data_IF_321478291686
#
_entry.id   IF_321478291686
#
_cell.length_a   1.000
_cell.length_b   1.000
_cell.length_c   1.000
_cell.angle_alpha   90.00
_cell.angle_beta   90.00
_cell.angle_gamma   90.00
#
_symmetry.space_group_name_H-M   'P 1'
#
loop_
_entity.id
_entity.type
_entity.pdbx_description
1 polymer ?
#
# COMPACT_ATOMS: atom_id res chain seq x y z
N UNK A 1 -5.31 -4.73 -14.22
CA UNK A 1 -6.63 -6.33 -14.15
C UNK A 1 -7.11 -7.27 -15.17
N UNK A 2 -6.41 -8.45 -15.56
CA UNK A 2 -6.57 -9.50 -16.32
C UNK A 2 -7.28 -10.37 -15.80
N UNK A 3 -8.50 -10.51 -16.69
CA UNK A 3 -9.14 -11.79 -17.05
C UNK A 3 -8.75 -13.25 -17.15
N UNK A 4 -8.67 -13.60 -16.56
CA UNK A 4 -7.99 -15.27 -16.15
C UNK A 4 -9.14 -16.43 -16.47
N UNK A 5 -10.56 -15.94 -16.94
CA UNK A 5 -11.58 -17.11 -17.04
C UNK A 5 -10.92 -17.92 -17.72
N UNK A 6 -10.18 -17.64 -18.89
CA UNK A 6 -9.79 -18.48 -19.46
C UNK A 6 -7.81 -18.45 -19.32
N UNK A 7 -7.11 -19.68 -19.02
CA UNK A 7 -6.27 -19.86 -18.79
C UNK A 7 -4.91 -19.82 -19.48
N UNK A 8 -5.31 -20.14 -20.42
CA UNK A 8 -4.82 -20.77 -21.88
C UNK A 8 -4.74 -19.40 -22.41
N UNK A 9 -5.20 -17.89 -22.67
CA UNK A 9 -5.10 -17.29 -23.00
C UNK A 9 -5.97 -16.22 -22.46
N UNK A 10 -5.31 -15.72 -21.29
CA UNK A 10 -5.52 -14.58 -20.03
C UNK A 10 -5.42 -13.18 -21.26
N UNK A 11 -6.46 -12.24 -20.67
CA UNK A 11 -6.93 -10.77 -21.35
C UNK A 11 -6.97 -9.79 -20.56
N UNK A 12 -5.74 -8.54 -21.08
CA UNK A 12 -5.90 -7.32 -19.98
C UNK A 12 -7.41 -6.73 -20.47
N UNK A 13 -7.89 -6.88 -19.55
CA UNK A 13 -9.53 -6.59 -18.94
C UNK A 13 -9.26 -4.66 -18.99
N UNK A 14 -8.14 -4.41 -17.98
CA UNK A 14 -7.58 -2.77 -17.71
C UNK A 14 -6.92 -2.41 -17.40
N UNK A 15 -6.50 -1.57 -17.15
CA UNK A 15 -5.72 -0.87 -16.13
C UNK A 15 -5.87 -0.01 -15.10
N UNK A 16 -5.52 0.11 -13.95
CA UNK A 16 -6.18 1.25 -13.46
C UNK A 16 -4.90 1.84 -12.68
N UNK A 17 -5.16 3.36 -12.46
CA UNK A 17 -4.06 3.77 -11.77
C UNK A 17 -4.27 4.79 -10.87
N UNK A 18 -3.56 5.54 -9.79
CA UNK A 18 -4.24 5.98 -8.92
C UNK A 18 -4.41 7.20 -9.69
N UNK A 19 -5.26 8.95 -9.73
CA UNK A 19 -4.30 10.08 -10.27
C UNK A 19 -4.10 11.06 -8.99
N UNK A 20 -3.84 10.69 -7.97
CA UNK A 20 -3.31 11.21 -7.32
C UNK A 20 -1.31 10.83 -6.52
N UNK A 21 -1.18 9.44 -6.72
CA UNK A 21 0.23 9.29 -5.89
C UNK A 21 0.78 8.32 -7.00
N UNK A 22 1.72 8.81 -7.46
CA UNK A 22 3.04 7.44 -8.03
C UNK A 22 4.04 6.71 -7.45
N UNK A 23 3.26 5.90 -6.72
CA UNK A 23 4.11 4.76 -5.87
C UNK A 23 3.76 3.37 -6.76
N UNK A 24 4.65 2.15 -5.99
CA UNK A 24 4.63 1.08 -6.29
C UNK A 24 3.79 0.12 -5.72
N UNK A 25 2.71 -0.89 -6.25
CA UNK A 25 2.19 -1.22 -5.54
C UNK A 25 2.70 -3.13 -4.93
N UNK A 26 2.57 -3.34 -4.41
CA UNK A 26 3.06 -4.36 -3.64
C UNK A 26 2.56 -5.46 -3.08
N UNK A 27 1.33 -5.54 -2.30
CA UNK A 27 0.54 -6.59 -1.54
C UNK A 27 -0.88 -6.10 -1.24
N UNK A 28 -1.77 -7.09 -1.58
CA UNK A 28 -3.84 -6.74 -1.36
C UNK A 28 -4.18 -7.54 -1.65
N UNK A 29 -5.37 -7.71 -0.82
CA UNK A 29 -6.06 -8.53 -0.66
C UNK A 29 -7.72 -7.97 -0.91
N UNK A 30 -8.66 -8.90 -1.21
CA UNK A 30 -10.33 -8.49 -1.22
C UNK A 30 -11.15 -8.84 -0.11
N UNK A 31 -11.66 -7.93 0.29
CA UNK A 31 -12.65 -8.58 0.99
C UNK A 31 -14.23 -7.88 0.56
N UNK A 32 -15.05 -8.90 0.15
CA UNK A 32 -16.17 -8.05 -0.54
C UNK A 32 -15.71 -7.74 -1.71
N UNK A 33 -16.54 -6.63 -2.29
CA UNK A 33 -16.14 -5.64 -3.21
C UNK A 33 -14.98 -4.58 -2.55
N UNK A 34 -13.94 -4.76 -2.36
CA UNK A 34 -13.09 -3.75 -1.43
C UNK A 34 -11.76 -4.31 -1.90
N UNK A 35 -10.61 -3.96 -2.68
CA UNK A 35 -9.43 -3.93 -2.92
C UNK A 35 -8.23 -3.40 -1.56
N UNK A 36 -7.86 -3.88 -0.91
CA UNK A 36 -7.51 -3.39 0.13
C UNK A 36 -5.77 -3.57 -0.59
N UNK A 37 -4.69 -2.52 -0.59
CA UNK A 37 -3.89 -2.16 -1.45
C UNK A 37 -2.61 -1.62 -0.63
N UNK A 38 -1.50 -2.31 -0.25
CA UNK A 38 -0.29 -1.76 -0.07
C UNK A 38 0.61 -1.00 -0.72
N UNK A 39 1.05 0.02 -1.05
CA UNK A 39 1.11 0.44 -2.12
C UNK A 39 2.89 1.56 -1.66
N UNK A 40 3.92 0.54 -1.01
CA UNK A 40 5.16 1.39 -0.15
C UNK A 40 4.59 2.62 -0.23
N UNK A 41 4.95 4.05 -0.57
CA UNK A 41 5.13 5.47 -0.43
C UNK A 41 3.52 6.12 -0.15
N UNK A 42 2.64 5.50 -1.01
CA UNK A 42 1.51 5.60 -0.64
C UNK A 42 0.31 4.88 0.38
N UNK A 43 1.05 4.26 1.11
CA UNK A 43 0.54 3.93 2.04
C UNK A 43 -0.38 2.99 2.22
N UNK A 44 -1.60 2.39 3.02
CA UNK A 44 -2.86 1.93 2.70
C UNK A 44 -3.40 2.56 1.46
N UNK A 45 -4.32 1.81 0.24
CA UNK A 45 -5.21 2.89 -0.32
C UNK A 45 -6.21 1.42 -0.43
N UNK A 46 -7.51 1.66 -0.22
CA UNK A 46 -8.89 1.21 -0.16
C UNK A 46 -9.53 1.49 -1.10
N UNK A 47 -10.06 0.47 -2.13
CA UNK A 47 -10.42 0.92 -3.85
C UNK A 47 -11.57 -0.15 -3.69
N UNK A 48 -12.64 0.72 -4.51
CA UNK A 48 -13.76 -0.18 -4.51
C UNK A 48 -14.05 -0.75 -5.78
N UNK A 49 -13.99 -2.10 -6.05
CA UNK A 49 -14.13 -3.00 -7.30
C UNK A 49 -15.22 -3.45 -7.73
N UNK A 50 -16.52 -2.67 -7.15
CA UNK A 50 -17.91 -3.39 -7.63
C UNK A 50 -18.26 -3.41 -8.39
N UNK A 51 -18.05 -2.43 -9.56
CA UNK A 51 -17.73 -2.13 -11.34
C UNK A 51 -17.03 -2.71 -11.87
N UNK A 52 -16.01 -3.87 -11.34
CA UNK A 52 -15.10 -4.50 -12.64
C UNK A 52 -15.35 -4.75 -13.62
N UNK A 53 -16.78 -5.08 -13.85
CA UNK A 53 -16.71 -5.31 -15.67
C UNK A 53 -16.91 -4.28 -16.25
N UNK A 54 -17.72 -3.22 -15.35
CA UNK A 54 -17.35 -1.82 -16.39
C UNK A 54 -16.15 -0.98 -16.27
N UNK A 55 -15.02 -1.69 -15.79
CA UNK A 55 -13.67 -1.46 -16.07
C UNK A 55 -13.06 0.23 -15.17
N UNK A 56 -14.45 0.14 -13.96
CA UNK A 56 -14.42 1.23 -13.16
C UNK A 56 -14.03 1.04 -11.68
N UNK A 57 -13.10 1.19 -11.05
CA UNK A 57 -12.58 1.58 -9.83
C UNK A 57 -12.83 2.89 -8.94
N UNK A 58 -13.42 2.83 -8.10
CA UNK A 58 -13.06 3.75 -6.80
C UNK A 58 -12.20 3.82 -5.95
N UNK A 59 -11.16 4.97 -5.63
CA UNK A 59 -10.93 5.21 -4.51
C UNK A 59 -11.68 5.47 -3.22
N UNK A 60 -12.09 4.80 -1.81
CA UNK A 60 -12.70 5.18 -1.25
C UNK A 60 -12.29 5.18 0.26
N UNK A 61 -11.07 4.89 0.03
CA UNK A 61 -9.88 5.51 1.47
C UNK A 61 -8.97 5.37 1.39
N UNK A 62 -7.82 5.66 2.15
CA UNK A 62 -6.56 5.67 2.51
C UNK A 62 -6.40 6.21 3.79
N UNK A 63 -4.78 5.70 4.14
CA UNK A 63 -3.94 5.74 5.15
C UNK A 63 -2.84 6.01 4.89
N UNK A 64 -2.06 6.82 4.91
CA UNK A 64 -0.38 7.49 4.79
C UNK A 64 0.38 7.05 5.88
N UNK A 65 1.42 5.70 5.67
CA UNK A 65 2.49 5.45 6.17
C UNK A 65 3.49 6.05 6.09
N UNK A 66 3.65 5.91 4.95
CA UNK A 66 4.68 7.39 4.97
C UNK A 66 5.28 9.02 5.09
N UNK A 67 5.33 9.19 5.91
CA UNK A 67 5.44 10.64 5.98
C UNK A 67 6.40 11.23 5.90
N UNK A 68 6.00 12.07 4.90
CA UNK A 68 7.51 12.81 4.09
C UNK A 68 8.25 13.62 5.31
N UNK A 69 9.78 13.53 4.99
CA UNK A 69 10.73 14.00 5.85
C UNK A 69 10.84 15.71 6.56
N UNK A 70 10.14 16.19 6.05
CA UNK A 70 9.67 17.83 6.40
C UNK A 70 9.54 18.27 7.83
N UNK A 71 9.23 17.06 8.45
CA UNK A 71 8.58 17.39 10.43
C UNK A 71 9.05 16.53 11.26
N UNK A 72 10.46 15.97 11.00
CA UNK A 72 10.89 14.14 11.14
C UNK A 72 12.05 14.65 12.28
N UNK A 73 11.75 14.86 13.51
CA UNK A 73 12.72 13.94 14.73
C UNK A 73 12.39 12.58 14.59
N UNK A 74 11.05 12.25 14.43
CA UNK A 74 10.55 10.86 14.76
C UNK A 74 11.07 9.69 13.95
N UNK A 75 10.53 10.24 12.69
CA UNK A 75 11.18 8.66 11.92
C UNK A 75 12.40 8.64 11.89
N UNK A 76 13.45 9.70 11.79
CA UNK A 76 15.05 9.24 11.68
C UNK A 76 15.45 8.48 13.40
N UNK A 77 14.42 8.66 14.25
CA UNK A 77 15.26 7.60 15.17
C UNK A 77 14.32 6.23 15.19
N UNK A 78 13.76 6.46 14.77
CA UNK A 78 13.26 4.72 13.78
C UNK A 78 13.63 4.35 13.25
N UNK A 79 14.21 5.08 12.28
CA UNK A 79 14.85 4.50 10.79
C UNK A 79 16.28 3.88 11.32
N UNK A 80 17.03 4.57 12.38
CA UNK A 80 18.10 4.69 13.01
C UNK A 80 18.13 3.21 13.98
N UNK A 81 17.79 2.89 14.33
CA UNK A 81 17.30 1.39 15.13
C UNK A 81 17.31 -0.10 13.81
N UNK A 82 17.25 -0.04 12.78
CA UNK A 82 17.30 -0.99 11.93
C UNK A 82 18.52 -0.66 11.07
N UNK A 83 19.58 0.11 11.06
CA UNK A 83 20.91 0.33 11.17
C UNK A 83 21.74 -0.32 11.39
N UNK A 84 21.47 -1.76 11.27
CA UNK A 84 22.72 -2.76 11.54
C UNK A 84 23.99 -2.61 11.21
N UNK A 85 25.14 -2.71 11.24
CA UNK A 85 26.29 -2.64 10.39
C UNK A 85 26.31 -3.26 9.31
N UNK A 86 25.56 -3.37 8.47
CA UNK A 86 25.61 -4.14 7.65
C UNK A 86 24.11 -3.57 7.00
N UNK A 87 24.43 -1.98 6.88
CA UNK A 87 23.68 -1.63 6.32
C UNK A 87 23.31 -1.89 4.83
N UNK A 88 22.68 -2.31 4.46
CA UNK A 88 22.38 -2.23 2.92
C UNK A 88 21.76 -1.60 2.11
N UNK A 89 21.00 -0.34 3.04
CA UNK A 89 20.70 0.83 2.89
C UNK A 89 21.43 1.96 2.64
N UNK A 90 22.50 1.37 1.38
CA UNK A 90 23.63 2.80 1.05
C UNK A 90 22.78 3.77 0.24
N UNK A 91 22.99 4.58 1.34
CA UNK A 91 22.42 5.91 0.61
C UNK A 91 23.03 6.60 -0.13
N UNK A 92 22.46 6.04 -1.91
CA UNK A 92 23.44 6.94 -3.00
C UNK A 92 21.69 6.54 -3.67
N UNK A 93 20.90 7.54 -3.86
CA UNK A 93 20.77 8.35 -4.91
C UNK A 93 19.12 7.88 -4.47
N UNK A 94 17.70 8.26 -4.46
CA UNK A 94 16.75 8.52 -5.13
C UNK A 94 16.13 7.14 -5.58
N UNK A 95 16.14 6.01 -6.00
CA UNK A 95 15.95 4.67 -6.50
C UNK A 95 15.40 3.73 -5.17
N UNK A 96 15.88 4.16 -3.86
CA UNK A 96 15.74 3.27 -2.92
C UNK A 96 14.40 3.82 -2.23
N UNK A 97 14.42 5.02 -2.37
CA UNK A 97 12.78 5.75 -1.52
C UNK A 97 11.78 5.10 -2.68
N UNK A 98 11.47 4.48 -3.28
CA UNK A 98 10.26 4.22 -3.99
C UNK A 98 9.73 3.13 -3.47
N UNK A 99 10.61 2.16 -2.55
CA UNK A 99 10.07 0.84 -1.95
C UNK A 99 10.20 0.90 -0.51
N UNK A 100 10.07 1.90 -0.15
CA UNK A 100 9.91 2.48 1.47
C UNK A 100 8.26 2.56 1.04
N UNK A 101 7.44 2.06 2.90
CA UNK A 101 6.40 2.33 3.60
C UNK A 101 5.51 1.34 3.56
N UNK A 102 4.48 1.40 3.08
CA UNK A 102 3.49 0.31 3.49
C UNK A 102 3.97 -1.27 2.36
N UNK A 103 4.41 -2.02 3.28
CA UNK A 103 4.89 -3.71 2.41
C UNK A 103 4.08 -4.38 2.58
N UNK A 104 2.60 -4.46 3.35
CA UNK A 104 1.61 -5.48 3.34
C UNK A 104 0.57 -4.88 4.02
N UNK A 105 -1.11 -5.52 4.00
CA UNK A 105 -1.95 -5.21 4.57
C UNK A 105 -2.34 -6.48 5.01
N UNK A 106 -3.41 -6.69 6.17
CA UNK A 106 -4.36 -7.60 6.80
C UNK A 106 -5.67 -7.14 7.27
N UNK A 107 -6.81 -7.11 6.36
CA UNK A 107 -7.81 -6.70 6.54
C UNK A 107 -8.82 -7.68 6.66
N UNK A 108 -8.66 -8.69 7.49
CA UNK A 108 -9.72 -10.01 7.73
C UNK A 108 -10.41 -9.87 9.11
N UNK A 109 -10.01 -8.88 9.85
CA UNK A 109 -10.64 -9.09 11.50
C UNK A 109 -12.09 -8.53 11.60
N UNK A 110 -12.68 -9.31 12.08
CA UNK A 110 -14.31 -9.75 12.61
C UNK A 110 -14.32 -7.60 12.82
N UNK A 111 -13.31 -7.27 13.74
CA UNK A 111 -13.42 -5.97 14.16
C UNK A 111 -13.45 -5.03 13.47
N UNK A 112 -12.79 -5.30 12.08
CA UNK A 112 -13.06 -4.03 10.64
C UNK A 112 -11.69 -3.30 10.94
N UNK A 113 -10.88 -3.89 11.79
CA UNK A 113 -9.43 -3.32 11.97
C UNK A 113 -8.39 -4.01 10.70
N UNK A 114 -7.46 -2.77 10.64
CA UNK A 114 -6.32 -3.19 9.62
C UNK A 114 -5.08 -2.92 9.79
N UNK A 115 -4.54 -3.94 9.87
CA UNK A 115 -3.34 -3.86 9.76
C UNK A 115 -2.54 -3.54 8.98
N UNK A 116 -1.23 -2.59 8.98
CA UNK A 116 -0.29 -2.39 7.90
C UNK A 116 1.01 -2.65 8.70
N UNK A 117 1.52 -3.60 7.92
CA UNK A 117 3.20 -3.41 8.25
C UNK A 117 3.88 -2.50 7.04
N UNK A 118 4.70 -1.82 7.97
CA UNK A 118 5.79 -0.69 6.70
C UNK A 118 6.99 -0.94 7.12
N UNK A 119 7.92 -1.15 6.02
CA UNK A 119 9.29 -1.13 6.33
C UNK A 119 9.92 0.21 6.95
N UNK A 120 9.69 0.99 7.30
CA UNK A 120 10.66 2.06 7.95
C UNK A 120 9.91 2.24 9.17
N UNK A 121 8.62 2.04 9.45
CA UNK A 121 7.62 2.70 10.21
C UNK A 121 7.02 1.89 11.38
N UNK A 122 7.16 0.11 10.79
CA UNK A 122 6.97 -0.63 11.76
C UNK A 122 5.12 -0.97 11.18
N UNK A 123 4.27 -1.09 12.08
CA UNK A 123 2.87 -1.49 12.52
C UNK A 123 1.84 -1.07 12.58
N UNK A 124 0.90 -0.30 11.90
CA UNK A 124 -0.04 0.49 12.02
C UNK A 124 -1.42 -0.75 12.05
N UNK A 125 -2.37 -0.24 13.27
CA UNK A 125 -3.76 -0.57 13.15
C UNK A 125 -4.27 0.39 12.96
N UNK A 126 -5.26 0.71 11.92
CA UNK A 126 -6.44 1.40 11.60
C UNK A 126 -7.79 0.87 11.45
N UNK A 127 -8.72 1.54 11.50
CA UNK A 127 -10.50 1.49 11.17
C UNK A 127 -11.04 2.47 10.65
N UNK A 128 -11.72 2.09 9.49
CA UNK A 128 -12.88 3.08 9.43
C UNK A 128 -13.08 4.56 10.07
N UNK A 129 -12.72 5.59 9.54
CA UNK A 129 -13.33 6.57 10.44
C UNK A 129 -14.77 6.52 10.08
N UNK A 130 -16.07 6.73 10.83
CA UNK A 130 -17.42 6.69 11.04
C UNK A 130 -17.65 8.41 10.83
N UNK A 131 -17.02 8.94 10.16
CA UNK A 131 -17.67 10.51 9.35
C UNK A 131 -18.65 10.62 8.54
#
# INVERSE_FOLDING_TARGET
VIDLKDLDNPILHFDYRSETESAIDHNGYIVGSKYFLASYTSGLRVIDIINIEQKSFNEIGFFDTHIDDHDHNFALESSRRWSDPGDHTGKKGGEIEAFNGAWSVYPFFKSENIIISDINSGLFVVKKSNN
#
